data_IF_267567019785
#
_entry.id   IF_267567019785
#
_cell.length_a   1.000
_cell.length_b   1.000
_cell.length_c   1.000
_cell.angle_alpha   90.00
_cell.angle_beta   90.00
_cell.angle_gamma   90.00
#
_symmetry.space_group_name_H-M   'P 1'
#
loop_
_entity.id
_entity.type
_entity.pdbx_description
1 polymer ?
#
# COMPACT_ATOMS: atom_id res chain seq x y z
N UNK A 1 14.94 -10.49 11.11
CA UNK A 1 13.16 -10.35 9.76
C UNK A 1 13.04 -11.29 8.89
N UNK A 2 12.33 -11.71 9.24
CA UNK A 2 11.30 -12.68 8.26
C UNK A 2 10.84 -11.71 7.37
N UNK A 3 11.59 -11.17 6.13
CA UNK A 3 11.30 -10.28 4.87
C UNK A 3 11.68 -10.51 3.67
N UNK A 4 10.91 -10.54 2.42
CA UNK A 4 11.14 -11.04 1.16
C UNK A 4 10.60 -9.69 0.28
N UNK A 5 10.89 -9.61 -0.60
CA UNK A 5 10.62 -8.68 -1.71
C UNK A 5 10.55 -9.90 -3.15
N UNK A 6 9.01 -9.22 -3.53
CA UNK A 6 8.43 -9.41 -4.84
C UNK A 6 8.73 -8.56 -5.84
N UNK A 7 9.50 -8.63 -6.93
CA UNK A 7 10.06 -7.76 -7.76
C UNK A 7 9.05 -7.89 -9.03
N UNK A 8 8.28 -7.24 -9.15
CA UNK A 8 7.29 -6.98 -10.36
C UNK A 8 7.66 -6.16 -11.55
N UNK A 9 9.18 -5.87 -11.47
CA UNK A 9 9.54 -5.21 -12.70
C UNK A 9 10.59 -6.10 -13.26
N UNK A 10 10.39 -5.62 -14.54
CA UNK A 10 11.64 -6.13 -15.42
C UNK A 10 13.03 -4.94 -15.55
N UNK A 11 12.73 -3.60 -15.11
CA UNK A 11 13.78 -2.89 -15.58
C UNK A 11 13.96 -1.87 -14.47
N UNK A 12 14.80 -1.32 -13.91
CA UNK A 12 15.54 -0.46 -12.63
C UNK A 12 14.35 0.90 -12.78
N UNK A 13 14.08 1.12 -13.62
CA UNK A 13 12.99 2.89 -14.34
C UNK A 13 11.98 2.58 -15.15
N UNK A 14 11.09 2.60 -14.73
CA UNK A 14 10.04 1.76 -15.96
C UNK A 14 9.74 0.47 -16.16
N UNK A 15 9.47 0.04 -17.74
CA UNK A 15 9.55 -0.83 -17.92
C UNK A 15 7.82 -1.61 -17.64
N UNK A 16 8.01 -3.37 -18.23
CA UNK A 16 6.84 -3.59 -17.85
C UNK A 16 6.58 -4.54 -16.78
N UNK A 17 5.35 -5.08 -16.18
CA UNK A 17 5.18 -5.79 -15.05
C UNK A 17 5.04 -6.94 -15.64
N UNK A 18 5.96 -7.68 -14.61
CA UNK A 18 6.12 -9.44 -15.05
C UNK A 18 5.57 -10.09 -13.89
N UNK A 19 5.42 -11.62 -13.93
CA UNK A 19 4.65 -12.09 -12.83
C UNK A 19 5.62 -12.42 -11.97
N UNK A 20 6.57 -11.69 -11.11
CA UNK A 20 7.52 -11.42 -10.07
C UNK A 20 8.68 -12.46 -9.82
N UNK A 21 9.55 -12.08 -9.33
CA UNK A 21 10.32 -12.68 -8.59
C UNK A 21 10.97 -12.34 -7.61
N UNK A 22 10.99 -13.51 -6.53
CA UNK A 22 10.95 -13.49 -5.31
C UNK A 22 12.59 -13.70 -4.28
N UNK A 23 12.54 -12.71 -3.30
CA UNK A 23 13.93 -12.34 -2.46
C UNK A 23 13.56 -12.46 -1.49
N UNK A 24 14.53 -13.51 -0.84
CA UNK A 24 14.75 -13.30 0.83
C UNK A 24 15.57 -12.14 1.29
N UNK A 25 15.44 -11.31 2.19
CA UNK A 25 16.27 -10.47 2.53
C UNK A 25 17.30 -11.27 3.64
N UNK A 26 18.35 -11.26 3.24
CA UNK A 26 19.38 -11.72 4.18
C UNK A 26 21.42 -11.07 4.44
N UNK A 27 21.13 -10.67 5.53
CA UNK A 27 22.51 -9.81 5.62
C UNK A 27 21.93 -8.35 5.20
N UNK A 28 20.87 -7.70 4.62
CA UNK A 28 20.76 -6.46 3.71
C UNK A 28 21.05 -6.94 2.51
N UNK A 29 21.28 -7.95 1.74
CA UNK A 29 21.46 -8.94 0.54
C UNK A 29 19.79 -9.34 -0.05
N UNK A 30 19.62 -9.08 -1.18
CA UNK A 30 18.66 -10.39 -2.06
C UNK A 30 19.16 -11.43 -2.36
N UNK A 31 18.32 -12.05 -1.42
CA UNK A 31 19.26 -13.95 -2.38
C UNK A 31 17.50 -14.91 -2.87
N UNK A 32 17.47 -14.60 -4.18
CA UNK A 32 17.17 -15.14 -4.89
C UNK A 32 16.46 -16.68 -3.90
N UNK A 33 15.01 -16.43 -4.18
CA UNK A 33 14.12 -17.66 -3.59
C UNK A 33 13.25 -18.32 -4.25
N UNK A 34 13.04 -17.93 -5.78
CA UNK A 34 12.25 -18.67 -6.59
C UNK A 34 12.22 -20.09 -6.63
N UNK A 35 13.33 -20.57 -6.39
CA UNK A 35 13.77 -22.19 -6.62
C UNK A 35 12.99 -22.74 -4.86
N UNK A 36 12.51 -21.97 -4.15
CA UNK A 36 12.21 -21.95 -2.96
C UNK A 36 10.78 -21.60 -2.47
N UNK A 37 9.97 -21.20 -3.21
CA UNK A 37 8.47 -20.94 -3.20
C UNK A 37 7.54 -21.79 -2.42
N UNK A 38 7.87 -22.76 -1.98
CA UNK A 38 7.47 -23.76 -1.00
C UNK A 38 7.40 -23.85 0.11
N UNK A 39 8.86 -22.80 0.95
CA UNK A 39 9.38 -22.63 1.67
C UNK A 39 8.30 -21.31 2.10
N UNK A 40 7.80 -20.61 1.52
CA UNK A 40 7.97 -19.03 1.39
C UNK A 40 5.89 -19.94 1.63
N UNK A 41 5.47 -20.60 0.95
CA UNK A 41 4.14 -20.74 1.11
C UNK A 41 3.93 -21.32 2.44
N UNK A 42 5.04 -22.26 2.74
CA UNK A 42 4.88 -22.74 4.47
C UNK A 42 5.19 -21.26 5.31
N UNK A 43 5.82 -20.57 5.66
CA UNK A 43 6.04 -19.52 6.08
C UNK A 43 5.15 -18.74 6.36
N UNK A 44 3.95 -18.39 5.06
CA UNK A 44 2.88 -18.04 5.46
C UNK A 44 1.47 -18.69 6.24
N UNK A 45 1.88 -20.23 6.34
CA UNK A 45 0.81 -20.93 6.67
C UNK A 45 0.35 -20.77 7.95
N UNK A 46 -1.18 -20.46 8.02
CA UNK A 46 -1.94 -19.67 9.42
C UNK A 46 -1.43 -18.52 9.80
N UNK A 47 -0.23 -17.96 9.69
CA UNK A 47 0.69 -16.33 9.77
C UNK A 47 -0.52 -15.55 9.23
N UNK A 48 -0.21 -14.03 10.02
CA UNK A 48 0.17 -13.05 8.65
C UNK A 48 1.04 -12.98 8.13
N UNK A 49 0.55 -12.63 6.50
CA UNK A 49 1.24 -11.78 5.17
C UNK A 49 1.51 -10.67 5.62
N UNK A 50 1.89 -9.64 5.74
CA UNK A 50 1.96 -8.21 5.41
C UNK A 50 2.99 -7.62 4.33
N UNK A 51 1.77 -7.61 3.28
CA UNK A 51 2.39 -7.23 2.20
C UNK A 51 2.48 -5.17 2.00
N UNK A 52 3.67 -4.67 1.53
CA UNK A 52 4.32 -3.57 1.66
C UNK A 52 4.15 -2.80 0.15
N UNK A 53 3.83 -1.86 0.27
CA UNK A 53 4.08 -2.04 -1.53
C UNK A 53 4.45 0.22 -1.48
N UNK A 54 4.98 0.65 -1.86
CA UNK A 54 5.80 1.90 -2.43
C UNK A 54 4.67 2.48 -3.45
N UNK A 55 4.63 4.15 -3.41
CA UNK A 55 3.67 5.00 -4.09
C UNK A 55 4.35 5.13 -5.47
N UNK A 56 4.30 6.42 -6.72
CA UNK A 56 4.85 6.18 -7.49
C UNK A 56 6.03 7.37 -7.43
N UNK A 57 6.94 6.96 -8.38
CA UNK A 57 8.04 8.00 -9.07
C UNK A 57 9.33 7.19 -8.03
N UNK A 58 9.08 5.77 -7.98
CA UNK A 58 10.19 5.39 -7.13
C UNK A 58 10.86 3.80 -8.49
N UNK A 59 12.15 4.25 -8.16
CA UNK A 59 12.92 3.06 -9.15
C UNK A 59 13.14 1.89 -8.13
N UNK A 60 13.62 0.91 -8.60
CA UNK A 60 13.46 -0.11 -7.96
C UNK A 60 14.65 -0.42 -6.95
N UNK A 61 15.54 0.11 -6.95
CA UNK A 61 16.32 0.56 -5.85
C UNK A 61 16.26 1.08 -5.02
N UNK A 62 15.28 2.29 -5.17
CA UNK A 62 14.73 3.60 -4.50
C UNK A 62 13.59 2.71 -3.66
N UNK A 63 12.46 2.13 -4.11
CA UNK A 63 11.26 1.40 -3.83
C UNK A 63 12.21 0.39 -2.98
N UNK A 64 13.27 -0.34 -3.34
CA UNK A 64 13.61 -1.49 -2.72
C UNK A 64 14.13 -0.60 -0.75
N UNK A 65 14.53 0.39 -0.85
CA UNK A 65 15.25 0.87 0.30
C UNK A 65 14.51 0.95 1.35
N UNK A 66 13.25 2.34 0.57
CA UNK A 66 12.20 2.48 1.27
C UNK A 66 11.79 1.31 2.53
N UNK A 67 11.36 0.77 0.92
CA UNK A 67 10.35 -0.58 1.92
C UNK A 67 10.94 -1.89 2.83
N UNK A 68 12.24 -2.10 2.38
CA UNK A 68 13.25 -2.74 3.62
C UNK A 68 13.61 -2.00 4.67
N UNK A 69 13.95 -0.59 4.75
CA UNK A 69 13.67 0.28 5.90
C UNK A 69 12.74 0.08 6.86
N UNK A 70 11.52 0.68 6.45
CA UNK A 70 10.19 0.33 7.14
C UNK A 70 10.10 -1.06 7.63
N UNK A 71 10.69 -2.71 6.63
CA UNK A 71 10.65 -3.62 7.22
C UNK A 71 11.39 -3.62 8.80
N UNK A 72 12.12 -2.89 8.34
CA UNK A 72 13.28 -3.04 9.62
C UNK A 72 12.80 -2.24 10.81
N UNK A 73 12.25 -1.11 10.75
CA UNK A 73 11.29 -0.02 11.87
C UNK A 73 10.04 -1.33 12.25
N UNK A 74 9.36 -1.64 11.10
CA UNK A 74 8.39 -2.71 11.86
C UNK A 74 8.52 -3.88 12.52
N UNK A 75 9.77 -4.59 12.57
CA UNK A 75 10.68 -5.67 13.23
C UNK A 75 11.39 -5.19 14.44
N UNK A 76 11.79 -3.46 14.09
CA UNK A 76 12.67 -3.47 15.74
C UNK A 76 11.41 -3.15 16.63
N UNK A 77 10.11 -2.51 16.01
CA UNK A 77 9.18 -2.01 16.98
C UNK A 77 8.27 -3.44 17.24
N UNK A 78 8.83 -4.55 16.86
CA UNK A 78 8.29 -5.67 17.74
C UNK A 78 7.08 -6.63 16.89
N UNK A 79 7.21 -6.45 15.35
CA UNK A 79 6.71 -6.56 14.54
C UNK A 79 6.99 -8.13 14.27
N UNK A 80 6.87 -9.44 14.06
CA UNK A 80 6.98 -11.03 14.01
C UNK A 80 6.23 -11.57 12.51
N UNK A 81 5.64 -10.78 11.49
CA UNK A 81 4.73 -11.25 10.54
C UNK A 81 5.89 -11.49 9.29
N UNK A 82 5.54 -12.15 8.24
CA UNK A 82 5.93 -12.77 7.40
C UNK A 82 5.99 -11.32 6.53
N UNK A 83 6.74 -10.73 6.28
CA UNK A 83 6.62 -9.18 5.33
C UNK A 83 7.07 -9.66 4.05
N UNK A 84 6.22 -9.26 2.73
CA UNK A 84 6.76 -8.84 1.85
C UNK A 84 6.75 -7.63 1.00
N UNK A 85 7.72 -6.91 0.90
CA UNK A 85 7.85 -5.46 0.19
C UNK A 85 7.47 -5.49 -1.47
N UNK A 86 6.56 -5.00 -2.17
CA UNK A 86 6.69 -5.24 -3.33
C UNK A 86 7.20 -4.32 -4.36
N UNK A 87 7.71 -4.47 -5.34
CA UNK A 87 7.83 -3.59 -6.56
C UNK A 87 7.58 -3.61 -7.25
N UNK A 88 7.28 -2.59 -8.33
CA UNK A 88 6.39 -2.30 -9.48
C UNK A 88 6.93 -0.72 -10.51
N UNK A 89 6.14 -0.98 -11.49
CA UNK A 89 6.78 -0.26 -12.45
C UNK A 89 6.22 1.07 -12.35
N UNK A 90 6.44 1.58 -10.70
CA UNK A 90 5.32 2.76 -10.46
C UNK A 90 6.28 3.94 -10.94
N UNK A 91 7.33 4.45 -11.84
CA UNK A 91 8.12 5.60 -12.62
C UNK A 91 8.07 5.28 -14.00
N UNK A 92 8.58 5.76 -14.52
CA UNK A 92 9.00 6.23 -16.16
C UNK A 92 10.31 7.27 -16.17
N UNK A 93 10.50 7.26 -17.63
CA UNK A 93 11.83 8.06 -18.24
C UNK A 93 11.29 8.99 -18.35
N UNK A 94 9.91 9.31 -18.69
CA UNK A 94 9.69 10.68 -19.00
C UNK A 94 8.42 10.88 -17.90
N UNK A 95 8.48 11.48 -16.60
CA UNK A 95 8.12 11.67 -15.62
C UNK A 95 6.74 13.08 -15.79
N UNK A 96 6.50 13.02 -16.96
CA UNK A 96 5.18 13.78 -17.00
C UNK A 96 4.18 13.93 -18.60
N UNK A 97 4.95 12.94 -19.17
CA UNK A 97 4.25 13.20 -20.70
C UNK A 97 3.18 11.46 -20.71
N UNK A 98 3.40 10.45 -19.73
CA UNK A 98 2.64 9.40 -19.65
C UNK A 98 1.61 9.34 -18.67
N UNK A 99 1.40 10.19 -18.15
CA UNK A 99 0.19 9.84 -16.86
C UNK A 99 -0.72 8.97 -17.13
N UNK A 100 -1.61 8.60 -17.83
CA UNK A 100 -2.82 8.03 -18.60
C UNK A 100 -2.46 6.41 -18.92
N UNK A 101 -1.28 6.11 -18.26
CA UNK A 101 -0.69 4.84 -18.74
C UNK A 101 0.13 4.24 -17.42
N UNK A 102 -0.11 5.27 -16.14
CA UNK A 102 0.79 4.86 -15.22
C UNK A 102 -0.30 4.21 -14.48
N UNK A 103 -1.59 4.55 -14.11
CA UNK A 103 -2.57 3.54 -14.18
C UNK A 103 -2.82 2.68 -13.74
N UNK A 104 -2.30 2.20 -15.64
CA UNK A 104 -2.24 0.84 -16.30
C UNK A 104 -1.81 -0.24 -16.09
N UNK A 105 -0.32 0.26 -15.42
CA UNK A 105 0.75 0.18 -14.69
C UNK A 105 0.88 -0.31 -13.31
N UNK A 106 -0.19 0.33 -12.90
CA UNK A 106 -0.90 -0.12 -11.24
C UNK A 106 -1.68 -0.87 -11.12
N UNK A 107 -3.10 -1.22 -12.23
CA UNK A 107 -3.86 -1.76 -12.63
C UNK A 107 -3.12 -3.22 -12.61
N UNK A 108 -1.94 -3.19 -13.75
CA UNK A 108 -1.56 -4.48 -14.25
C UNK A 108 -0.63 -5.23 -12.63
N UNK A 109 -0.15 -4.39 -12.36
CA UNK A 109 0.56 -4.68 -10.88
C UNK A 109 -0.30 -5.67 -10.10
N UNK A 110 -1.61 -4.66 -9.98
CA UNK A 110 -2.28 -5.32 -8.71
C UNK A 110 -2.87 -6.54 -9.36
N UNK A 111 -3.06 -6.73 -10.49
CA UNK A 111 -3.56 -8.40 -11.38
C UNK A 111 -2.07 -8.95 -11.43
N UNK A 112 -1.13 -8.80 -11.35
CA UNK A 112 0.26 -9.72 -11.13
C UNK A 112 0.60 -10.27 -9.58
N UNK A 113 0.05 -9.01 -8.94
CA UNK A 113 0.38 -9.16 -7.05
C UNK A 113 -0.53 -10.12 -6.42
N UNK A 114 -2.27 -10.40 -7.28
CA UNK A 114 -3.47 -11.03 -7.37
C UNK A 114 -3.05 -12.58 -7.47
N UNK A 115 -2.30 -12.87 -8.62
CA UNK A 115 -2.08 -13.71 -9.28
C UNK A 115 -1.15 -14.77 -8.05
N UNK A 116 0.10 -13.74 -8.03
CA UNK A 116 0.76 -14.28 -7.03
C UNK A 116 0.60 -14.76 -5.98
N UNK A 117 0.39 -14.14 -5.44
CA UNK A 117 -0.60 -14.24 -3.83
C UNK A 117 -1.08 -15.62 -3.73
N UNK A 118 -1.94 -15.33 -4.84
CA UNK A 118 -3.05 -16.18 -4.89
C UNK A 118 -2.66 -17.76 -5.46
N UNK A 119 -1.60 -17.78 -5.66
CA UNK A 119 -0.39 -18.96 -5.96
C UNK A 119 0.74 -19.84 -4.83
N UNK A 120 1.20 -18.92 -4.21
CA UNK A 120 2.40 -19.08 -3.53
C UNK A 120 2.11 -18.55 -2.15
N UNK A 121 1.32 -18.03 -1.53
CA UNK A 121 0.75 -17.49 -0.15
C UNK A 121 -0.56 -18.73 0.22
N UNK A 122 -0.27 -19.01 1.37
CA UNK A 122 -0.68 -20.29 1.81
C UNK A 122 -2.30 -19.82 2.21
N UNK A 123 -3.51 -20.87 1.62
CA UNK A 123 -4.87 -20.45 1.36
C UNK A 123 -5.38 -20.04 2.65
N UNK A 124 -4.89 -20.16 4.06
CA UNK A 124 -5.37 -19.56 5.44
C UNK A 124 -4.51 -18.92 5.61
N UNK A 125 -3.26 -18.04 5.07
CA UNK A 125 -2.94 -17.21 5.33
C UNK A 125 -3.98 -15.36 5.54
N UNK A 126 -3.57 -15.18 6.41
CA UNK A 126 -4.20 -13.44 6.80
C UNK A 126 -3.13 -12.50 6.05
N UNK A 127 -3.96 -11.82 4.91
CA UNK A 127 -3.29 -11.28 4.48
C UNK A 127 -3.44 -9.52 4.81
N UNK A 128 -2.66 -8.70 5.21
CA UNK A 128 -2.75 -7.45 5.71
C UNK A 128 -1.63 -6.76 4.27
N UNK A 129 -2.51 -5.01 4.69
CA UNK A 129 -1.68 -4.48 3.08
C UNK A 129 -1.41 -3.26 3.89
N UNK A 130 -0.25 -3.00 3.50
CA UNK A 130 0.29 -1.22 4.03
C UNK A 130 0.55 -0.82 2.39
N UNK A 131 -0.22 0.63 1.74
CA UNK A 131 0.34 0.87 0.92
C UNK A 131 0.36 2.36 1.09
N UNK A 132 1.17 3.35 0.10
CA UNK A 132 1.62 4.38 -0.08
C UNK A 132 1.17 4.72 -1.31
N UNK A 133 0.58 6.27 -1.00
CA UNK A 133 0.37 6.89 -2.60
C UNK A 133 0.04 6.31 -3.42
N UNK A 134 -0.10 6.13 -5.02
CA UNK A 134 -0.72 5.38 -5.98
C UNK A 134 0.00 3.97 -5.82
N UNK A 135 0.49 3.33 -4.66
CA UNK A 135 0.41 1.68 -4.14
C UNK A 135 -0.88 1.64 -3.33
N UNK A 136 -1.31 2.63 -3.05
CA UNK A 136 -2.79 2.26 -2.70
C UNK A 136 -3.92 1.92 -3.33
N UNK A 137 -3.20 1.97 -4.81
CA UNK A 137 -4.55 1.71 -5.75
C UNK A 137 -3.86 0.06 -6.05
N UNK A 138 -2.79 -0.39 -6.10
CA UNK A 138 -2.31 -1.45 -6.19
C UNK A 138 -2.82 -2.52 -4.80
N UNK A 139 -2.65 -1.81 -3.79
CA UNK A 139 -3.16 -2.45 -2.71
C UNK A 139 -4.99 -2.91 -2.45
N UNK A 140 -5.58 -1.92 -3.08
CA UNK A 140 -7.05 -1.68 -3.06
C UNK A 140 -7.58 -3.01 -4.08
N UNK A 141 -7.04 -2.65 -5.52
CA UNK A 141 -7.39 -3.40 -6.69
C UNK A 141 -6.55 -5.21 -6.41
N UNK A 142 -5.87 -5.31 -5.77
CA UNK A 142 -5.95 -6.47 -5.26
C UNK A 142 -6.13 -7.19 -4.06
N UNK A 143 -6.64 -6.43 -3.12
CA UNK A 143 -7.70 -6.78 -2.38
C UNK A 143 -9.44 -6.68 -2.59
N UNK A 144 -10.33 -6.43 -3.39
CA UNK A 144 -10.71 -6.38 -4.29
C UNK A 144 -10.87 -8.27 -4.71
N UNK A 145 -9.63 -8.34 -5.97
CA UNK A 145 -9.58 -9.72 -6.16
C UNK A 145 -9.56 -10.58 -5.38
N UNK A 146 -8.61 -10.55 -4.08
CA UNK A 146 -8.75 -11.40 -3.00
C UNK A 146 -10.22 -11.57 -2.45
N UNK A 147 -10.81 -10.39 -2.37
CA UNK A 147 -12.15 -10.44 -1.42
C UNK A 147 -13.38 -11.23 -2.33
N UNK A 148 -13.17 -11.50 -3.44
CA UNK A 148 -13.94 -12.15 -4.76
C UNK A 148 -13.06 -13.17 -4.87
N UNK A 149 -12.28 -13.56 -4.69
CA UNK A 149 -11.90 -15.23 -4.59
C UNK A 149 -12.08 -16.17 -3.44
N UNK A 150 -11.92 -15.34 -1.91
CA UNK A 150 -11.95 -15.50 -0.75
C UNK A 150 -10.84 -16.42 -0.05
N UNK A 151 -9.79 -16.64 -0.57
CA UNK A 151 -8.27 -16.83 -0.20
C UNK A 151 -7.37 -16.52 -1.16
N UNK A 152 -5.92 -15.84 -0.68
CA UNK A 152 -6.00 -15.90 1.32
C UNK A 152 -6.58 -14.97 1.27
N UNK A 153 -7.07 -15.11 3.03
CA UNK A 153 -8.13 -14.31 3.73
C UNK A 153 -7.33 -13.01 4.43
N UNK A 154 -8.27 -11.95 3.85
CA UNK A 154 -7.71 -10.37 4.26
C UNK A 154 -8.29 -9.95 5.31
N UNK A 155 -6.69 -10.06 6.00
CA UNK A 155 -7.04 -8.67 7.18
C UNK A 155 -7.28 -7.86 7.10
N UNK A 156 -5.96 -6.79 7.56
CA UNK A 156 -6.46 -5.51 7.81
C UNK A 156 -5.40 -4.75 6.20
N UNK A 157 -5.94 -3.64 6.33
CA UNK A 157 -5.83 -2.70 4.94
C UNK A 157 -5.07 -1.25 5.88
N UNK A 158 -4.04 -0.83 5.48
CA UNK A 158 -3.78 0.50 5.92
C UNK A 158 -3.06 1.15 4.83
N UNK A 159 -3.84 2.54 4.56
CA UNK A 159 -3.81 3.18 3.13
C UNK A 159 -2.80 4.58 3.66
N UNK A 160 -1.52 4.66 2.98
CA UNK A 160 -0.73 5.91 4.09
C UNK A 160 -0.23 6.97 2.29
N UNK A 161 -1.14 8.28 2.85
CA UNK A 161 -1.79 9.58 1.87
C UNK A 161 -2.11 8.45 0.23
N UNK A 162 -3.48 7.95 0.40
CA UNK A 162 -3.47 7.55 -0.46
C UNK A 162 -4.33 8.05 -1.94
N UNK A 163 -3.44 7.56 -2.91
CA UNK A 163 -3.52 8.47 -4.39
C UNK A 163 -4.98 7.94 -5.18
N UNK A 164 -5.87 7.57 -4.54
CA UNK A 164 -7.67 7.10 -4.79
C UNK A 164 -8.44 7.86 -4.50
N UNK A 165 -10.05 7.80 -5.14
CA UNK A 165 -11.17 8.87 -4.92
C UNK A 165 -11.29 8.46 -3.08
N UNK A 166 -12.02 9.66 -2.82
CA UNK A 166 -11.99 9.51 -1.08
C UNK A 166 -13.38 9.16 -1.29
N UNK A 167 -14.39 9.09 -2.34
CA UNK A 167 -15.62 8.11 -2.10
C UNK A 167 -15.19 6.87 -2.59
N UNK A 168 -14.22 6.20 -2.72
CA UNK A 168 -13.81 4.65 -3.69
C UNK A 168 -14.30 3.74 -2.14
N UNK A 169 -14.00 3.89 -1.25
CA UNK A 169 -14.52 2.49 -0.45
C UNK A 169 -15.65 1.71 -0.24
N UNK A 170 -16.63 2.82 -0.37
CA UNK A 170 -18.20 2.17 -0.98
C UNK A 170 -18.86 2.48 -1.61
N UNK A 171 -18.12 2.93 -2.65
CA UNK A 171 -18.86 3.11 -4.15
C UNK A 171 -18.98 1.68 -4.68
N UNK A 172 -19.59 1.98 -5.97
CA UNK A 172 -19.74 0.44 -6.81
C UNK A 172 -19.80 1.18 -7.79
N UNK A 173 -18.69 0.08 -9.25
CA UNK A 173 -17.99 0.69 -10.31
C UNK A 173 -16.53 -0.19 -10.52
N UNK A 174 -16.24 0.41 -11.86
CA UNK A 174 -14.81 -0.29 -11.88
C UNK A 174 -13.48 -0.02 -11.24
N UNK A 175 -13.92 1.40 -10.60
CA UNK A 175 -12.80 2.19 -9.28
C UNK A 175 -13.37 2.06 -7.85
N UNK A 176 -13.84 1.15 -7.96
CA UNK A 176 -14.26 1.00 -6.60
C UNK A 176 -14.05 -0.09 -5.68
N UNK A 177 -14.04 0.30 -4.33
CA UNK A 177 -13.20 -0.73 -3.46
C UNK A 177 -14.05 -1.73 -2.57
N UNK A 178 -15.64 -1.65 -2.57
CA UNK A 178 -16.70 -1.95 -1.53
C UNK A 178 -16.47 -3.85 -1.43
N UNK A 179 -16.61 -3.91 -2.00
CA UNK A 179 -15.81 -5.47 -1.74
C UNK A 179 -14.64 -5.95 -0.75
N UNK A 180 -13.85 -5.23 -0.89
CA UNK A 180 -12.31 -5.14 -0.19
C UNK A 180 -12.75 -4.45 1.18
N UNK A 181 -13.24 -3.24 1.10
CA UNK A 181 -14.26 -2.66 2.18
C UNK A 181 -14.81 -3.86 3.43
N UNK A 182 -15.93 -4.29 2.42
CA UNK A 182 -16.81 -5.30 3.09
C UNK A 182 -16.30 -6.21 3.99
N UNK A 183 -15.03 -7.20 3.10
CA UNK A 183 -14.52 -8.49 3.68
C UNK A 183 -13.32 -7.84 4.48
N UNK A 184 -12.21 -7.09 4.66
CA UNK A 184 -11.01 -6.61 5.35
C UNK A 184 -11.74 -7.16 6.75
N UNK A 185 -10.74 -7.15 7.65
CA UNK A 185 -10.89 -7.12 8.94
C UNK A 185 -11.30 -5.46 9.58
N UNK A 186 -10.74 -4.63 9.18
CA UNK A 186 -10.88 -3.36 9.06
C UNK A 186 -9.50 -2.65 8.46
N UNK A 187 -10.12 -1.73 7.83
CA UNK A 187 -9.25 -0.34 7.11
C UNK A 187 -8.90 1.05 7.83
N UNK A 188 -7.29 0.90 7.46
CA UNK A 188 -7.46 2.42 8.03
C UNK A 188 -7.10 3.52 6.88
N UNK A 189 -6.81 4.66 7.27
CA UNK A 189 -6.54 5.64 6.23
C UNK A 189 -5.85 6.80 6.97
N UNK A 190 -4.17 7.09 6.52
CA UNK A 190 -3.41 8.02 6.91
C UNK A 190 -3.71 9.25 5.99
N UNK A 191 -3.97 9.91 6.47
CA UNK A 191 -4.12 11.27 6.06
C UNK A 191 -4.01 12.69 6.28
N UNK A 192 -3.24 13.58 5.43
CA UNK A 192 -2.63 15.31 5.64
C UNK A 192 -3.50 16.13 4.64
N UNK A 193 -3.99 17.41 5.35
CA UNK A 193 -4.11 18.02 4.10
C UNK A 193 -3.04 18.98 3.67
N UNK A 194 -2.12 18.59 4.19
CA UNK A 194 -0.50 19.36 4.08
C UNK A 194 0.29 18.91 2.65
N UNK A 195 -0.23 17.76 2.69
CA UNK A 195 -0.06 17.14 1.37
C UNK A 195 -0.16 17.77 -0.01
N UNK A 196 1.28 18.19 -0.57
CA UNK A 196 1.41 19.13 -1.39
C UNK A 196 0.81 18.33 -2.81
N UNK A 197 2.07 16.48 -2.78
CA UNK A 197 1.60 16.13 -4.14
C UNK A 197 -0.07 15.88 -4.11
N UNK A 198 -0.68 15.93 -3.35
CA UNK A 198 -2.16 15.31 -3.80
C UNK A 198 -3.10 16.46 -3.59
N UNK A 199 -2.41 17.62 -3.66
CA UNK A 199 -2.97 18.90 -3.54
C UNK A 199 -2.72 19.49 -5.21
N UNK A 200 -1.95 19.09 -5.73
CA UNK A 200 -1.42 19.69 -7.17
C UNK A 200 -1.10 18.39 -8.09
N UNK A 201 -0.65 17.25 -7.92
CA UNK A 201 -0.72 16.71 -9.02
C UNK A 201 -1.91 15.82 -9.31
N UNK A 202 -2.61 14.97 -7.98
CA UNK A 202 -4.06 14.68 -8.16
C UNK A 202 -4.80 15.38 -9.10
N UNK A 203 -5.48 16.47 -8.44
CA UNK A 203 -6.23 17.24 -9.44
C UNK A 203 -5.80 16.96 -10.91
N UNK A 204 -5.02 17.83 -11.60
CA UNK A 204 -4.78 17.26 -12.77
C UNK A 204 -3.94 15.62 -13.20
N UNK A 205 -3.77 14.77 -12.73
CA UNK A 205 -3.70 13.54 -12.97
C UNK A 205 -5.73 13.02 -12.97
N UNK A 206 -5.91 13.34 -11.95
CA UNK A 206 -7.97 12.98 -11.76
C UNK A 206 -8.72 13.43 -13.25
N UNK A 207 -8.25 14.63 -13.74
CA UNK A 207 -8.96 15.81 -14.68
C UNK A 207 -7.99 15.10 -16.10
N UNK A 208 -7.03 14.37 -15.90
CA UNK A 208 -6.86 13.41 -17.65
C UNK A 208 -7.58 12.16 -17.73
N UNK A 209 -7.20 11.64 -16.11
CA UNK A 209 -8.29 10.60 -16.27
C UNK A 209 -10.29 10.34 -16.79
N UNK A 210 -10.51 11.50 -16.14
CA UNK A 210 -11.81 11.81 -16.31
C UNK A 210 -11.85 12.29 -17.82
N UNK A 211 -11.31 12.93 -18.66
CA UNK A 211 -11.12 12.88 -19.79
C UNK A 211 -11.13 11.94 -20.97
N UNK A 212 -9.99 10.88 -20.54
CA UNK A 212 -10.12 10.00 -21.14
C UNK A 212 -10.59 8.79 -20.65
N UNK A 213 -11.08 8.49 -19.43
CA UNK A 213 -12.08 7.46 -19.14
C UNK A 213 -13.23 7.62 -18.40
N UNK A 214 -13.83 8.76 -18.55
CA UNK A 214 -15.21 9.58 -18.11
C UNK A 214 -15.72 9.43 -16.85
N UNK A 215 -13.79 9.12 -15.67
CA UNK A 215 -14.09 9.46 -14.93
C UNK A 215 -14.60 10.90 -13.83
N UNK A 216 -14.80 11.00 -12.52
CA UNK A 216 -15.86 12.47 -11.52
C UNK A 216 -14.57 13.13 -11.11
N UNK A 217 -14.63 13.91 -11.25
CA UNK A 217 -13.83 15.42 -10.78
C UNK A 217 -13.73 14.64 -8.61
N UNK A 218 -12.75 13.93 -8.26
CA UNK A 218 -12.99 13.56 -6.56
C UNK A 218 -11.88 14.55 -5.98
N UNK A 219 -11.70 13.76 -4.88
CA UNK A 219 -10.81 14.56 -3.72
C UNK A 219 -9.95 13.26 -3.44
N UNK A 220 -8.59 13.66 -3.57
CA UNK A 220 -7.86 12.73 -2.92
C UNK A 220 -7.66 12.15 -1.66
N UNK A 221 -8.50 10.75 -1.38
CA UNK A 221 -8.66 9.96 -0.04
C UNK A 221 -7.37 10.40 1.16
N UNK A 222 -6.50 10.46 0.51
CA UNK A 222 -4.73 10.45 1.25
C UNK A 222 -4.62 12.09 1.43
N UNK A 223 -5.60 12.96 0.96
CA UNK A 223 -5.59 14.56 1.58
C UNK A 223 -6.73 14.47 2.06
N UNK A 224 -7.99 13.98 2.12
CA UNK A 224 -9.36 14.53 2.79
C UNK A 224 -9.89 13.45 3.71
N UNK A 225 -9.57 12.30 3.69
CA UNK A 225 -10.14 11.74 4.76
C UNK A 225 -11.20 10.93 3.47
N UNK A 226 -11.33 9.53 4.40
CA UNK A 226 -13.08 8.96 3.44
C UNK A 226 -14.03 9.63 3.83
N UNK A 227 -15.05 9.89 3.13
CA UNK A 227 -16.32 10.33 2.67
C UNK A 227 -17.87 9.80 2.98
N UNK A 228 -17.21 8.25 3.38
CA UNK A 228 -18.47 6.88 2.64
C UNK A 228 -19.89 7.51 4.31
N UNK A 229 -20.99 7.18 3.82
CA UNK A 229 -22.07 7.57 4.35
C UNK A 229 -22.60 5.82 4.79
N UNK A 230 -22.40 4.96 4.03
CA UNK A 230 -23.23 3.65 4.42
C UNK A 230 -22.78 3.55 5.58
N UNK A 231 -23.62 3.05 6.25
CA UNK A 231 -22.88 2.20 7.79
C UNK A 231 -22.20 0.77 7.72
N UNK A 232 -22.58 -0.11 6.86
CA UNK A 232 -21.67 -1.48 6.60
C UNK A 232 -20.64 -1.10 6.22
N UNK A 233 -19.76 0.32 4.99
CA UNK A 233 -18.40 0.44 4.93
C UNK A 233 -17.91 1.30 6.40
N UNK A 234 -18.79 2.16 7.00
CA UNK A 234 -18.36 3.00 7.83
C UNK A 234 -17.63 2.25 8.92
N UNK A 235 -18.48 0.97 9.47
CA UNK A 235 -18.44 0.42 10.14
C UNK A 235 -16.49 -0.51 10.12
N UNK A 236 -16.24 -0.62 8.66
CA UNK A 236 -14.96 -1.65 8.44
C UNK A 236 -13.68 -0.04 8.62
N UNK A 237 -14.03 0.92 8.44
CA UNK A 237 -12.66 1.93 8.49
C UNK A 237 -12.51 2.39 10.26
N UNK A 238 -11.31 2.28 10.54
CA UNK A 238 -10.81 2.51 11.71
C UNK A 238 -10.85 4.42 11.50
N UNK A 239 -11.72 4.73 12.75
CA UNK A 239 -11.62 6.12 13.04
C UNK A 239 -10.07 7.06 13.02
N UNK A 240 -9.66 6.95 12.28
CA UNK A 240 -8.00 7.94 12.31
C UNK A 240 -8.60 8.93 11.75
N UNK A 241 -8.41 10.36 12.50
CA UNK A 241 -7.93 11.68 12.16
C UNK A 241 -7.35 11.65 11.74
N UNK A 242 -7.17 12.73 10.68
CA UNK A 242 -5.91 13.47 9.90
C UNK A 242 -5.35 14.05 10.57
N UNK A 243 -3.82 14.16 9.96
CA UNK A 243 -2.55 14.19 10.23
C UNK A 243 -2.89 16.38 11.14
N UNK A 244 -2.16 16.45 12.21
CA UNK A 244 -2.30 17.43 12.88
C UNK A 244 -1.52 18.47 11.51
N UNK A 245 -2.30 19.97 11.37
CA UNK A 245 -1.62 20.98 10.21
C UNK A 245 -0.60 21.62 10.88
N UNK A 246 -0.51 21.64 12.43
CA UNK A 246 1.02 22.21 12.86
C UNK A 246 2.33 21.10 12.62
N UNK A 247 2.24 19.37 12.15
CA UNK A 247 2.94 18.29 11.92
C UNK A 247 3.51 18.39 10.47
N UNK A 248 2.50 19.60 9.78
CA UNK A 248 3.07 20.00 8.13
C UNK A 248 3.66 18.48 7.53
N UNK A 249 2.69 17.17 7.66
CA UNK A 249 2.63 15.62 7.34
C UNK A 249 2.49 15.83 5.59
N UNK A 250 4.06 15.91 4.80
CA UNK A 250 4.11 15.65 3.21
C UNK A 250 3.93 14.44 2.74
N UNK A 251 3.73 14.11 1.11
CA UNK A 251 3.07 13.01 0.75
C UNK A 251 4.40 12.01 1.17
N UNK A 252 5.98 12.09 1.37
CA UNK A 252 7.03 11.38 1.60
C UNK A 252 7.11 11.14 3.03
N UNK A 253 6.50 11.91 3.72
CA UNK A 253 7.11 11.33 5.51
C UNK A 253 6.39 10.20 5.76
N UNK A 254 5.33 9.53 5.09
CA UNK A 254 5.07 8.25 5.67
C UNK A 254 6.03 7.12 5.36
N UNK A 255 7.05 7.08 5.05
CA UNK A 255 7.85 6.38 4.37
C UNK A 255 9.60 7.14 4.77
N UNK A 256 9.79 8.06 4.27
CA UNK A 256 10.94 9.10 4.94
C UNK A 256 11.52 9.18 6.22
N UNK A 257 12.40 9.02 6.21
CA UNK A 257 13.25 8.38 8.00
C UNK A 257 13.10 10.16 8.64
N UNK A 258 12.84 9.76 9.95
CA UNK A 258 12.90 11.18 10.93
C UNK A 258 14.84 11.38 10.55
N UNK A 259 15.45 12.47 10.20
CA UNK A 259 16.99 12.93 10.01
C UNK A 259 17.51 12.20 11.42
N UNK A 260 16.83 12.92 12.54
CA UNK A 260 16.57 12.86 13.85
C UNK A 260 16.81 11.36 15.01
N UNK A 261 15.76 10.64 14.46
CA UNK A 261 15.46 9.35 14.81
C UNK A 261 15.15 8.58 13.67
N UNK A 262 16.57 7.54 13.04
CA UNK A 262 16.73 7.22 12.25
C UNK A 262 15.30 5.65 12.25
N UNK A 263 14.88 5.14 13.59
CA UNK A 263 14.18 4.27 13.88
C UNK A 263 12.59 4.86 13.43
N UNK A 264 12.58 5.85 13.35
CA UNK A 264 10.80 6.37 12.53
C UNK A 264 10.65 7.39 11.72
N UNK A 265 9.53 7.40 10.97
CA UNK A 265 9.49 7.67 9.53
C UNK A 265 8.69 9.56 10.22
N UNK A 266 8.85 9.94 8.97
CA UNK A 266 8.43 11.64 9.65
C UNK A 266 6.77 11.50 10.50
N UNK A 267 6.37 10.95 9.44
CA UNK A 267 4.72 10.80 10.11
C UNK A 267 4.78 9.82 11.13
N UNK A 268 5.35 9.24 11.79
CA UNK A 268 5.74 8.38 12.53
C UNK A 268 4.29 6.82 11.96
N UNK A 269 4.41 6.92 10.93
CA UNK A 269 3.26 5.52 10.10
C UNK A 269 3.88 4.25 11.05
N UNK A 270 5.00 3.71 11.17
CA UNK A 270 5.38 2.81 11.50
C UNK A 270 4.70 2.57 13.21
N UNK A 271 4.49 3.40 13.80
CA UNK A 271 3.99 3.51 15.19
C UNK A 271 2.70 2.82 15.08
N UNK A 272 1.86 3.63 14.21
CA UNK A 272 0.55 3.69 14.05
C UNK A 272 -0.06 2.06 13.45
N UNK A 273 1.01 2.04 12.08
CA UNK A 273 0.84 0.41 11.80
C UNK A 273 1.02 -0.96 12.54
N UNK A 274 2.13 -0.22 13.29
CA UNK A 274 2.14 -1.79 14.56
C UNK A 274 0.77 -1.71 15.26
N UNK A 275 0.33 -0.40 15.87
CA UNK A 275 -0.71 -0.59 16.56
C UNK A 275 -1.77 -0.82 16.17
N UNK A 276 -2.50 -0.30 14.78
CA UNK A 276 -3.48 -1.20 14.17
C UNK A 276 -3.48 -2.59 13.51
N UNK A 277 -1.95 -3.39 13.10
CA UNK A 277 -1.60 -4.94 13.18
C UNK A 277 -2.09 -5.37 14.22
N UNK A 278 -1.92 -5.04 15.38
CA UNK A 278 -1.82 -5.60 16.63
C UNK A 278 -3.11 -5.82 17.29
N UNK A 279 -4.35 -5.18 16.49
CA UNK A 279 -5.51 -4.76 17.13
C UNK A 279 -5.92 -3.81 18.05
N UNK A 280 -4.65 -2.78 18.65
CA UNK A 280 -5.18 -1.81 19.68
C UNK A 280 -6.59 -1.57 19.45
N UNK A 281 -7.19 -1.22 20.76
CA UNK A 281 -8.59 -0.59 21.18
C UNK A 281 -8.98 0.92 19.78
N UNK A 282 -7.51 1.67 19.97
CA UNK A 282 -7.65 2.87 19.62
C UNK A 282 -5.80 2.91 19.04
N UNK A 283 -6.10 2.64 17.89
CA UNK A 283 -4.35 2.79 17.15
C UNK A 283 -3.99 4.59 17.25
N UNK A 284 -3.43 4.98 17.95
CA UNK A 284 -2.55 6.05 18.50
C UNK A 284 -1.81 6.50 16.34
N UNK A 285 -2.28 7.18 16.15
CA UNK A 285 -1.75 8.20 14.79
C UNK A 285 -1.59 9.57 15.45
N UNK A 286 -0.56 9.69 15.74
CA UNK A 286 -0.22 11.55 16.45
C UNK A 286 -0.56 12.19 15.33
N UNK A 287 -2.21 12.97 15.86
CA UNK A 287 -3.07 13.79 15.56
C UNK A 287 -2.90 15.37 16.01
N UNK A 288 -2.12 14.73 17.41
CA UNK A 288 -1.98 16.38 18.17
C UNK A 288 -0.36 15.97 18.97
N UNK A 289 0.38 17.04 18.40
CA UNK A 289 1.88 16.91 19.66
C UNK A 289 0.93 17.71 20.62
#
# INVERSE_FOLDING_TARGET
MNAYILDLRNQEIGGAVTSGHLYRIENDLDVDWDSRLPEFTAATYGKRLLVLVHGYNNSRSFGRTRLVRFCGMLAAGGNSDVMLSVLWPGDGWAKALTYPFEGRDADDTADALFRWLSTNAASIARVAFVGHSLGCRVVMNTAQQLARRGNPVLDRICLMAPAIDNDSLGRQGITCYQDATLVTDRLAVLASEEDLVLHFAYPLGDLAQTVLYGERWGRALGRTGPIESESRIVTRIEPVPKANRKRDVDHGDYLDVDPTIPSQTIAESEKFVLQFLDRAPQPHWPAQR
#
